data_IF_385975599434
#
_entry.id   IF_385975599434
#
_cell.length_a   1.000
_cell.length_b   1.000
_cell.length_c   1.000
_cell.angle_alpha   90.00
_cell.angle_beta   90.00
_cell.angle_gamma   90.00
#
_symmetry.space_group_name_H-M   'P 1'
#
loop_
_entity.id
_entity.type
_entity.pdbx_description
1 polymer ?
#
# COMPACT_ATOMS: atom_id res chain seq x y z
N UNK A 1 -5.97 -15.92 -15.46
CA UNK A 1 -5.50 -14.10 -15.62
C UNK A 1 -4.16 -14.02 -15.16
N UNK A 2 -3.54 -13.60 -16.17
CA UNK A 2 -2.14 -13.55 -15.85
C UNK A 2 -2.01 -12.47 -15.15
N UNK A 3 -1.19 -12.11 -13.76
CA UNK A 3 -0.80 -10.87 -12.62
C UNK A 3 0.42 -10.54 -13.19
N UNK A 4 1.17 -9.19 -13.10
CA UNK A 4 2.22 -8.61 -12.85
C UNK A 4 2.47 -8.71 -10.73
N UNK A 5 2.94 -9.15 -10.45
CA UNK A 5 3.53 -8.92 -9.23
C UNK A 5 5.11 -8.17 -8.85
N UNK A 6 4.88 -7.54 -7.69
CA UNK A 6 5.91 -7.07 -7.32
C UNK A 6 5.67 -5.95 -5.64
N UNK A 7 7.04 -5.70 -5.59
CA UNK A 7 7.42 -4.64 -4.33
C UNK A 7 8.26 -3.86 -5.06
N UNK A 8 7.74 -2.33 -4.32
CA UNK A 8 8.12 -0.93 -4.81
C UNK A 8 8.84 -0.28 -3.82
N UNK A 9 9.14 0.44 -4.18
CA UNK A 9 9.67 1.67 -3.16
C UNK A 9 9.56 3.05 -4.03
N UNK A 10 8.44 3.71 -3.24
CA UNK A 10 7.77 4.70 -3.93
C UNK A 10 7.65 5.75 -2.99
N UNK A 11 8.24 7.05 -3.63
CA UNK A 11 7.61 8.41 -3.10
C UNK A 11 6.46 8.86 -3.27
N UNK A 12 5.67 9.73 -2.26
CA UNK A 12 4.59 10.17 -2.33
C UNK A 12 4.64 11.68 -3.65
N UNK A 13 5.58 12.59 -3.09
CA UNK A 13 5.98 13.45 -3.79
C UNK A 13 8.10 13.74 -3.77
N UNK A 14 7.88 13.97 -4.92
CA UNK A 14 9.08 14.14 -5.34
C UNK A 14 10.86 14.83 -4.15
N UNK A 15 9.68 15.71 -3.28
CA UNK A 15 10.51 16.53 -2.02
C UNK A 15 10.40 15.68 -1.27
N UNK A 16 9.72 14.55 -0.94
CA UNK A 16 9.37 13.61 0.05
C UNK A 16 10.65 12.87 0.46
N UNK A 17 10.95 13.01 1.92
CA UNK A 17 12.47 12.45 2.14
C UNK A 17 12.06 10.97 2.43
N UNK A 18 10.91 10.28 2.33
CA UNK A 18 10.56 8.91 2.93
C UNK A 18 10.33 8.27 1.70
N UNK A 19 10.21 6.75 1.50
CA UNK A 19 9.44 6.11 0.38
C UNK A 19 8.61 5.21 1.14
N UNK A 20 7.58 4.99 0.91
CA UNK A 20 6.59 3.87 0.81
C UNK A 20 6.82 2.20 0.21
N UNK A 21 7.01 1.63 1.19
CA UNK A 21 7.10 0.09 0.21
C UNK A 21 5.68 -0.72 0.24
N UNK A 22 5.45 -0.91 -1.05
CA UNK A 22 4.02 -1.10 -1.67
C UNK A 22 4.33 -2.67 -2.44
N UNK A 23 3.39 -3.41 -1.57
CA UNK A 23 3.22 -4.91 -3.19
C UNK A 23 2.05 -4.58 -3.58
N UNK A 24 2.20 -4.59 -5.17
CA UNK A 24 1.24 -4.71 -5.99
C UNK A 24 0.88 -5.79 -6.47
N UNK A 25 -0.36 -6.39 -6.67
CA UNK A 25 -0.68 -7.55 -7.75
C UNK A 25 -1.68 -6.80 -8.38
N UNK A 26 -1.23 -6.94 -9.71
CA UNK A 26 -1.89 -6.57 -10.75
C UNK A 26 -2.36 -6.93 -12.11
N UNK A 27 -3.62 -7.41 -12.83
CA UNK A 27 -4.15 -7.65 -13.87
C UNK A 27 -3.60 -7.36 -15.10
N UNK A 28 -2.61 -8.47 -15.82
CA UNK A 28 -1.76 -8.47 -16.74
C UNK A 28 -2.12 -9.41 -17.80
N UNK A 29 -2.39 -9.19 -19.11
CA UNK A 29 -2.12 -9.83 -20.39
C UNK A 29 -1.22 -9.96 -21.06
N UNK A 30 -0.53 -11.42 -20.58
CA UNK A 30 0.50 -12.24 -21.65
C UNK A 30 0.18 -12.20 -22.85
N UNK A 31 -0.67 -11.63 -23.02
CA UNK A 31 -0.96 -11.67 -24.51
C UNK A 31 -0.64 -10.41 -25.51
N UNK A 32 -0.67 -9.19 -24.97
CA UNK A 32 -0.61 -7.77 -24.58
C UNK A 32 0.72 -7.51 -24.38
N UNK A 33 1.23 -7.98 -23.73
CA UNK A 33 2.18 -7.73 -22.75
C UNK A 33 2.29 -6.09 -21.66
N UNK A 34 0.94 -6.31 -21.33
CA UNK A 34 0.41 -4.93 -20.46
C UNK A 34 -0.27 -5.14 -19.58
N UNK A 35 -0.65 -4.36 -18.91
CA UNK A 35 -1.34 -4.36 -17.73
C UNK A 35 -3.16 -4.23 -17.98
N UNK A 36 -3.93 -4.63 -17.53
CA UNK A 36 -5.54 -4.65 -17.69
C UNK A 36 -6.46 -3.97 -16.64
N UNK A 37 -7.60 -3.43 -17.83
CA UNK A 37 -7.99 -2.76 -16.85
C UNK A 37 -8.98 -3.65 -15.59
N UNK A 38 -8.78 -3.56 -13.93
CA UNK A 38 -9.48 -4.39 -13.29
C UNK A 38 -10.74 -4.01 -13.17
N UNK A 39 -11.53 -5.11 -12.36
CA UNK A 39 -13.14 -5.01 -12.26
C UNK A 39 -13.23 -3.74 -10.77
N UNK A 40 -11.83 -3.70 -9.82
CA UNK A 40 -11.97 -2.86 -8.47
C UNK A 40 -10.13 -2.96 -8.15
N UNK A 41 -9.91 -1.82 -7.38
CA UNK A 41 -8.82 -1.77 -6.50
C UNK A 41 -9.32 -2.38 -5.10
N UNK A 42 -8.63 -3.20 -4.89
CA UNK A 42 -8.16 -3.25 -3.01
C UNK A 42 -7.24 -2.77 -2.49
N UNK A 43 -6.98 -2.04 -1.99
CA UNK A 43 -6.01 -0.97 -0.93
C UNK A 43 -5.90 -1.33 0.64
N UNK A 44 -5.33 -2.07 0.65
CA UNK A 44 -5.01 -2.57 2.52
C UNK A 44 -3.66 -1.48 2.71
N UNK A 45 -4.03 -0.83 3.78
CA UNK A 45 -2.75 -0.51 4.57
C UNK A 45 -2.36 -0.71 5.53
N UNK A 46 -1.00 -1.30 5.83
CA UNK A 46 -0.83 -2.35 6.68
C UNK A 46 -0.59 -1.94 8.20
N UNK A 47 -1.34 -2.08 8.59
CA UNK A 47 -0.57 -1.91 10.14
C UNK A 47 0.25 -2.04 10.98
N UNK A 48 0.23 -2.11 12.47
CA UNK A 48 1.30 -1.88 13.06
C UNK A 48 2.50 -3.32 12.94
N UNK A 49 3.47 -3.24 12.89
CA UNK A 49 4.49 -4.15 12.43
C UNK A 49 4.63 -5.35 14.47
N UNK A 50 4.57 -6.68 13.90
CA UNK A 50 5.13 -7.24 15.37
C UNK A 50 6.12 -8.46 14.32
N UNK A 51 7.14 -8.16 14.91
CA UNK A 51 8.33 -9.17 14.46
C UNK A 51 8.68 -10.26 15.30
N UNK A 52 9.34 -11.29 14.42
CA UNK A 52 10.01 -12.30 16.25
C UNK A 52 8.79 -13.15 16.82
N UNK A 53 7.40 -12.91 16.71
CA UNK A 53 6.60 -13.94 17.18
C UNK A 53 6.53 -15.42 17.22
N UNK A 54 7.30 -15.76 16.08
CA UNK A 54 7.74 -17.22 15.42
C UNK A 54 6.01 -17.87 15.38
N UNK A 55 4.69 -17.36 15.25
CA UNK A 55 3.57 -17.44 15.08
C UNK A 55 3.48 -17.72 13.41
N UNK A 56 3.96 -18.76 12.70
CA UNK A 56 4.11 -18.99 11.16
C UNK A 56 2.38 -18.16 10.34
N UNK A 57 1.08 -17.66 10.87
CA UNK A 57 0.82 -17.01 10.51
C UNK A 57 1.25 -15.34 10.66
N UNK A 58 1.03 -15.00 11.83
CA UNK A 58 1.75 -13.59 11.58
C UNK A 58 2.46 -13.27 10.79
N UNK A 59 3.89 -13.99 10.93
CA UNK A 59 5.00 -14.04 10.32
C UNK A 59 4.75 -13.70 8.72
N UNK A 60 3.67 -14.58 7.86
CA UNK A 60 3.42 -14.91 6.70
C UNK A 60 2.78 -13.42 6.45
N UNK A 61 1.49 -13.10 7.64
CA UNK A 61 1.05 -11.87 7.01
C UNK A 61 1.21 -10.51 7.29
N UNK A 62 2.73 -10.39 8.17
CA UNK A 62 3.89 -9.26 8.09
C UNK A 62 4.39 -9.26 6.70
N UNK A 63 4.35 -10.14 5.60
CA UNK A 63 4.99 -10.05 4.36
C UNK A 63 3.97 -9.72 3.12
N UNK A 64 4.24 -8.49 2.71
CA UNK A 64 3.42 -7.33 2.08
C UNK A 64 2.63 -8.28 0.70
N UNK A 65 3.49 -9.03 0.22
CA UNK A 65 3.23 -9.83 -0.87
C UNK A 65 2.78 -11.00 -0.90
N UNK A 66 3.02 -11.73 0.45
CA UNK A 66 1.82 -12.58 0.45
C UNK A 66 0.26 -11.67 1.42
N UNK A 67 0.34 -10.91 1.84
CA UNK A 67 -1.24 -10.12 1.92
C UNK A 67 -1.47 -9.66 0.60
N UNK A 68 -0.81 -8.92 -0.57
CA UNK A 68 -1.25 -9.11 -1.82
C UNK A 68 -2.17 -10.33 -2.70
N UNK A 69 -1.39 -11.28 -2.24
CA UNK A 69 -2.12 -12.91 -3.07
C UNK A 69 -2.93 -13.06 -2.09
N UNK A 70 -3.28 -12.64 -0.69
CA UNK A 70 -4.65 -13.22 0.00
C UNK A 70 -5.42 -12.36 -0.60
N UNK A 71 -5.38 -11.21 -0.39
CA UNK A 71 -6.51 -10.32 -1.44
C UNK A 71 -7.23 -10.48 -2.53
N UNK A 72 -6.10 -11.10 -3.36
CA UNK A 72 -6.45 -11.90 -4.65
C UNK A 72 -7.11 -13.23 -4.55
N UNK A 73 -6.59 -13.93 -3.73
CA UNK A 73 -7.30 -14.93 -3.64
C UNK A 73 -8.86 -14.74 -3.03
N UNK A 74 -8.96 -14.03 -2.64
CA UNK A 74 -10.44 -13.64 -1.54
C UNK A 74 -11.21 -12.84 -2.51
N UNK A 75 -10.88 -11.54 -3.27
CA UNK A 75 -11.54 -11.00 -4.31
C UNK A 75 -11.68 -11.46 -5.71
N UNK A 76 -10.88 -12.41 -5.92
CA UNK A 76 -10.80 -12.66 -7.73
C UNK A 76 -9.41 -12.31 -8.21
N UNK A 77 -9.48 -13.02 -9.27
CA UNK A 77 -8.35 -12.45 -10.38
C UNK A 77 -8.47 -11.10 -11.00
N UNK A 78 -9.89 -10.68 -11.52
CA UNK A 78 -10.34 -9.25 -12.09
C UNK A 78 -9.92 -8.27 -11.34
N UNK A 79 -9.35 -8.07 -9.58
CA UNK A 79 -9.08 -7.20 -9.08
C UNK A 79 -7.52 -7.01 -8.72
N UNK A 80 -7.36 -5.75 -8.62
CA UNK A 80 -5.76 -5.32 -8.70
C UNK A 80 -5.50 -5.35 -6.62
N UNK A 81 -4.82 -6.12 -6.47
CA UNK A 81 -4.41 -5.61 -4.91
C UNK A 81 -2.67 -4.49 -4.50
N UNK A 82 -3.67 -3.54 -3.59
CA UNK A 82 -2.00 -2.75 -3.36
C UNK A 82 -2.14 -2.61 -1.68
N UNK A 83 -0.74 -3.06 -0.96
CA UNK A 83 -0.82 -3.68 -0.11
C UNK A 83 0.68 -2.55 0.46
N UNK A 84 0.10 -1.17 1.24
CA UNK A 84 1.21 0.05 1.52
C UNK A 84 1.48 -0.11 2.74
N UNK A 85 2.91 -0.38 3.20
CA UNK A 85 3.28 -0.42 4.18
C UNK A 85 3.25 1.08 4.63
N UNK A 86 3.52 1.36 5.92
CA UNK A 86 3.71 3.20 6.45
C UNK A 86 5.14 3.22 6.22
N UNK A 87 5.87 5.20 5.80
CA UNK A 87 6.88 4.82 5.74
C UNK A 87 7.85 5.41 7.04
N UNK A 88 7.10 5.04 8.17
CA UNK A 88 7.53 5.63 9.15
C UNK A 88 6.95 4.87 10.12
N UNK A 89 7.72 4.51 11.41
CA UNK A 89 6.97 3.67 12.42
C UNK A 89 7.11 4.18 13.95
N UNK A 90 6.26 4.76 14.69
CA UNK A 90 6.61 4.99 15.95
C UNK A 90 6.54 3.70 16.96
N UNK A 91 7.90 3.33 17.06
CA UNK A 91 7.88 2.12 18.23
C UNK A 91 7.24 1.06 16.76
N UNK A 92 6.39 0.51 17.14
CA UNK A 92 5.88 -0.62 16.50
C UNK A 92 4.39 0.12 15.75
N UNK A 93 3.84 1.59 16.27
CA UNK A 93 3.35 2.19 15.21
C UNK A 93 2.95 2.10 14.09
N UNK A 94 2.22 1.97 13.15
CA UNK A 94 2.69 2.73 11.83
C UNK A 94 1.91 3.80 11.57
N UNK A 95 2.88 5.01 11.15
CA UNK A 95 2.26 6.02 10.43
C UNK A 95 2.60 6.56 9.51
N UNK A 96 1.39 7.04 8.51
CA UNK A 96 0.53 7.93 7.88
C UNK A 96 0.90 9.17 7.37
N UNK A 97 1.62 9.76 8.22
CA UNK A 97 1.74 11.25 8.60
C UNK A 97 1.64 11.85 7.13
N UNK A 98 1.90 11.46 6.21
CA UNK A 98 2.27 12.35 4.66
C UNK A 98 0.90 12.37 3.74
N UNK A 99 -0.40 11.02 4.33
CA UNK A 99 -1.53 11.25 4.15
C UNK A 99 -2.70 12.20 4.14
N UNK A 100 -1.95 13.21 5.81
CA UNK A 100 -2.95 13.87 6.28
C UNK A 100 -2.67 14.72 6.55
N UNK A 101 -2.91 16.60 7.02
CA UNK A 101 -2.17 17.85 6.18
C UNK A 101 -1.64 17.96 7.83
N UNK A 102 -1.51 17.44 9.14
CA UNK A 102 -1.00 17.53 10.11
C UNK A 102 -1.17 16.60 11.18
N UNK A 103 -0.15 16.13 11.96
CA UNK A 103 0.06 15.36 13.09
C UNK A 103 0.88 15.61 13.91
N UNK A 104 0.37 15.64 15.76
CA UNK A 104 1.29 15.65 16.64
C UNK A 104 2.67 14.93 16.40
N UNK A 105 3.57 14.86 17.73
CA UNK A 105 4.57 14.59 17.56
C UNK A 105 5.21 12.45 17.85
N UNK A 106 3.01 12.07 18.14
CA UNK A 106 2.96 10.72 17.68
C UNK A 106 2.34 10.06 16.73
N UNK A 107 2.18 10.82 15.63
CA UNK A 107 1.63 10.85 14.12
C UNK A 107 0.24 10.61 14.05
N UNK A 108 -0.08 10.89 15.25
CA UNK A 108 -2.11 11.27 15.33
C UNK A 108 -2.36 12.42 14.45
N UNK A 109 -3.74 12.52 13.83
CA UNK A 109 -4.15 13.82 13.07
C UNK A 109 -4.17 14.90 14.04
N UNK A 110 -3.65 16.15 14.43
CA UNK A 110 -4.38 17.32 15.30
C UNK A 110 -5.48 17.49 15.55
N UNK A 111 -6.40 17.24 13.77
CA UNK A 111 -7.74 18.02 13.92
C UNK A 111 -7.71 16.83 12.60
N UNK A 112 -9.09 16.80 12.40
CA UNK A 112 -9.85 15.76 11.66
C UNK A 112 -10.42 17.00 10.09
N UNK A 113 -9.69 17.40 8.80
CA UNK A 113 -10.52 18.22 7.83
C UNK A 113 -9.89 17.51 6.62
N UNK A 114 -11.38 16.85 6.48
CA UNK A 114 -11.97 16.09 4.82
C UNK A 114 -11.60 17.27 3.65
N UNK A 115 -11.55 18.65 3.64
CA UNK A 115 -11.39 19.25 2.76
C UNK A 115 -10.18 19.01 1.75
N UNK A 116 -10.78 18.42 0.68
CA UNK A 116 -9.25 18.46 -0.81
C UNK A 116 -9.05 16.54 -0.76
N UNK A 117 -9.81 16.03 0.13
CA UNK A 117 -9.78 14.77 0.80
C UNK A 117 -8.51 14.02 0.51
N UNK A 118 -7.50 14.48 1.63
CA UNK A 118 -5.90 14.51 1.54
C UNK A 118 -5.77 13.12 1.64
N UNK A 119 -6.23 12.15 2.16
CA UNK A 119 -5.73 10.97 2.23
C UNK A 119 -6.02 9.97 1.07
N UNK A 120 -7.38 10.61 0.72
CA UNK A 120 -7.85 9.85 -0.73
C UNK A 120 -7.03 10.10 -2.15
N UNK A 121 -6.36 11.05 -1.96
CA UNK A 121 -5.49 12.20 -2.91
C UNK A 121 -4.04 11.68 -2.82
N UNK A 122 -3.48 11.50 -1.75
CA UNK A 122 -2.35 11.01 -1.58
C UNK A 122 -2.45 9.77 -1.87
N UNK A 123 -3.57 8.62 -1.37
CA UNK A 123 -3.60 7.48 -1.97
C UNK A 123 -2.60 6.85 -3.13
N UNK A 124 -4.09 8.07 -4.18
CA UNK A 124 -4.02 8.07 -5.93
C UNK A 124 -2.88 8.51 -6.17
N UNK A 125 -2.01 9.31 -5.78
CA UNK A 125 -0.93 9.51 -5.88
C UNK A 125 0.38 9.06 -5.99
N UNK A 126 0.09 8.05 -5.04
CA UNK A 126 1.07 7.05 -4.59
C UNK A 126 1.09 6.13 -5.34
N UNK A 127 -0.03 5.45 -5.96
CA UNK A 127 -0.27 4.35 -7.17
C UNK A 127 0.12 4.50 -8.21
N UNK A 128 -0.12 5.56 -8.40
CA UNK A 128 0.00 6.29 -10.13
C UNK A 128 1.84 6.74 -10.02
N UNK A 129 2.53 7.16 -8.85
CA UNK A 129 3.65 6.60 -9.04
C UNK A 129 4.20 5.62 -8.93
N UNK A 130 4.04 4.00 -8.26
CA UNK A 130 3.97 2.94 -8.46
C UNK A 130 3.94 2.30 -10.13
N UNK A 131 2.92 2.78 -10.89
CA UNK A 131 2.50 2.91 -12.25
C UNK A 131 3.90 3.55 -13.45
N UNK A 132 4.46 4.45 -12.40
CA UNK A 132 5.58 5.23 -13.56
C UNK A 132 7.07 4.73 -13.09
N UNK A 133 6.84 3.39 -12.53
CA UNK A 133 8.36 2.98 -12.24
C UNK A 133 8.85 2.05 -13.01
#
# INVERSE_FOLDING_TARGET
>A
MDRWSGVFNVKLDPNCKNYYRIAASLCFSSASKSLTVPSANAIFFNGDRVEGTRNPVVERLSDLQNVAQVLVSKFGGSVNAWVIQASIFNGPFAVYKDFIPSVNQYGEPKSYSPVGFPASTSTVSLLSNCLQQ
#
